data_IF_767049092998
#
_entry.id   IF_767049092998
#
_cell.length_a   1.000
_cell.length_b   1.000
_cell.length_c   1.000
_cell.angle_alpha   90.00
_cell.angle_beta   90.00
_cell.angle_gamma   90.00
#
_symmetry.space_group_name_H-M   'P 1'
#
loop_
_entity.id
_entity.type
_entity.pdbx_description
1 polymer ?
#
# COMPACT_ATOMS: atom_id res chain seq x y z
N UNK A 1 -2.69 -0.81 11.05
CA UNK A 1 -1.93 -0.57 9.89
C UNK A 1 -2.04 0.21 8.61
N UNK A 2 -3.46 0.60 8.31
CA UNK A 2 -3.45 1.46 7.15
C UNK A 2 -2.84 2.90 7.39
N UNK A 3 -2.87 3.25 8.46
CA UNK A 3 -2.32 4.30 9.29
C UNK A 3 -0.73 4.88 8.74
N UNK A 4 0.35 3.70 9.12
CA UNK A 4 1.28 3.11 9.18
C UNK A 4 1.52 3.29 7.92
N UNK A 5 1.12 2.71 6.77
CA UNK A 5 1.13 2.54 5.60
C UNK A 5 1.17 4.26 4.76
N UNK A 6 0.22 4.81 4.89
CA UNK A 6 -0.48 5.94 4.27
C UNK A 6 0.70 7.08 5.19
N UNK A 7 1.32 7.16 5.98
CA UNK A 7 2.21 8.12 6.98
C UNK A 7 3.33 7.80 5.83
N UNK A 8 4.23 6.51 5.71
CA UNK A 8 5.15 6.42 4.78
C UNK A 8 5.20 6.62 3.21
N UNK A 9 3.84 6.34 2.99
CA UNK A 9 3.65 6.85 1.62
C UNK A 9 3.39 8.47 1.57
N UNK A 10 3.09 9.39 2.51
CA UNK A 10 2.68 10.63 2.24
C UNK A 10 4.66 11.00 2.62
N UNK A 11 5.58 10.42 3.13
CA UNK A 11 6.74 10.42 3.70
C UNK A 11 7.59 10.18 2.17
N UNK A 12 7.35 9.84 1.11
CA UNK A 12 8.04 9.40 0.62
C UNK A 12 7.65 10.37 -0.54
N UNK A 13 6.62 10.47 -0.57
CA UNK A 13 6.15 11.92 -1.33
C UNK A 13 6.83 13.09 -1.24
N UNK A 14 6.74 13.57 0.21
CA UNK A 14 7.45 14.78 0.92
C UNK A 14 8.88 14.65 0.35
N UNK A 15 9.51 14.00 0.54
CA UNK A 15 11.26 13.09 0.41
C UNK A 15 11.28 13.80 -1.11
N UNK A 16 9.91 13.28 -2.08
CA UNK A 16 10.46 13.41 -3.74
C UNK A 16 10.10 14.86 -3.86
N UNK A 17 9.23 15.38 -3.41
CA UNK A 17 8.73 16.71 -3.22
C UNK A 17 10.18 17.89 -2.90
N UNK A 18 10.65 17.63 -1.76
CA UNK A 18 12.12 18.39 -1.42
C UNK A 18 13.09 18.11 -2.33
N UNK A 19 13.74 17.01 -3.10
CA UNK A 19 14.70 16.77 -3.84
C UNK A 19 14.02 17.43 -5.19
N UNK A 20 12.77 17.64 -5.39
CA UNK A 20 12.39 17.79 -7.06
C UNK A 20 12.27 19.40 -6.60
N UNK A 21 11.95 19.88 -5.67
CA UNK A 21 12.20 21.34 -5.01
C UNK A 21 13.59 22.18 -5.40
N UNK A 22 14.26 21.25 -4.84
CA UNK A 22 15.85 21.88 -4.68
C UNK A 22 16.77 21.75 -6.21
N UNK A 23 16.17 20.68 -6.86
CA UNK A 23 16.48 20.66 -8.23
C UNK A 23 16.29 21.67 -9.27
N UNK A 24 14.54 22.17 -8.65
CA UNK A 24 14.27 23.32 -9.50
C UNK A 24 15.06 24.67 -9.20
N UNK A 25 15.31 24.72 -7.94
CA UNK A 25 15.52 25.71 -7.24
C UNK A 25 16.97 25.97 -8.08
N UNK A 26 18.15 24.66 -7.71
CA UNK A 26 19.89 25.05 -8.63
C UNK A 26 19.43 25.09 -10.34
N UNK A 27 18.42 24.84 -11.10
CA UNK A 27 18.46 24.81 -12.55
C UNK A 27 17.80 26.17 -12.84
N UNK A 28 16.84 26.85 -11.88
CA UNK A 28 16.50 28.22 -12.22
C UNK A 28 17.67 28.92 -11.88
N UNK A 29 18.70 29.28 -10.44
CA UNK A 29 19.98 29.39 -10.30
C UNK A 29 21.34 28.94 -11.11
N UNK A 30 21.53 27.94 -12.36
CA UNK A 30 22.33 27.64 -13.00
C UNK A 30 23.17 28.71 -13.44
N UNK A 31 23.09 30.13 -13.71
CA UNK A 31 24.66 30.98 -14.24
C UNK A 31 25.05 31.21 -12.30
N UNK A 32 24.37 31.19 -11.88
CA UNK A 32 25.10 31.48 -10.58
C UNK A 32 25.37 30.17 -10.06
N UNK A 33 25.47 29.17 -9.92
CA UNK A 33 25.67 27.87 -9.72
C UNK A 33 27.04 27.55 -10.36
N UNK A 34 27.42 28.49 -11.44
CA UNK A 34 28.48 28.32 -12.75
C UNK A 34 29.19 29.22 -12.28
N UNK A 35 29.44 30.26 -11.76
CA UNK A 35 29.70 31.63 -11.79
C UNK A 35 31.04 31.36 -10.47
N UNK A 36 30.34 30.56 -9.27
CA UNK A 36 31.11 30.13 -8.21
C UNK A 36 31.59 28.90 -8.51
N UNK A 37 30.80 27.79 -9.52
CA UNK A 37 31.74 26.83 -9.96
C UNK A 37 31.33 25.45 -9.12
N UNK A 38 30.03 25.63 -8.25
CA UNK A 38 29.37 24.80 -7.36
C UNK A 38 28.61 23.83 -7.76
N UNK A 39 28.72 23.02 -9.08
CA UNK A 39 28.39 21.54 -9.66
C UNK A 39 28.46 20.59 -9.37
N UNK A 40 29.84 20.42 -8.80
CA UNK A 40 29.52 19.12 -7.82
C UNK A 40 28.83 19.49 -6.37
N UNK A 41 28.87 20.54 -6.24
CA UNK A 41 28.29 20.60 -4.67
C UNK A 41 27.05 20.03 -4.69
N UNK A 42 26.21 20.81 -5.15
CA UNK A 42 25.00 21.01 -5.67
C UNK A 42 24.11 19.69 -6.27
N UNK A 43 25.36 18.99 -7.29
CA UNK A 43 24.89 17.22 -7.47
C UNK A 43 24.54 16.30 -6.51
N UNK A 44 26.12 16.29 -5.42
CA UNK A 44 26.27 15.67 -4.33
C UNK A 44 24.73 16.33 -2.97
N UNK A 45 24.54 17.10 -3.30
CA UNK A 45 23.20 17.52 -2.30
C UNK A 45 21.97 16.96 -2.90
N UNK A 46 22.00 16.68 -4.15
CA UNK A 46 21.20 16.34 -4.75
C UNK A 46 20.58 14.83 -4.96
N UNK A 47 21.83 14.30 -5.30
CA UNK A 47 22.18 13.01 -4.73
C UNK A 47 21.45 12.54 -3.63
N UNK A 48 22.11 13.47 -2.80
CA UNK A 48 21.51 12.71 -1.08
C UNK A 48 20.00 12.66 -1.03
N UNK A 49 19.41 13.84 -1.62
CA UNK A 49 18.11 14.09 -1.80
C UNK A 49 17.42 12.85 -2.18
N UNK A 50 17.83 12.54 -3.25
CA UNK A 50 16.91 11.37 -3.76
C UNK A 50 17.31 10.39 -3.75
N UNK A 51 18.59 9.80 -2.81
CA UNK A 51 18.33 8.63 -2.11
C UNK A 51 17.48 8.36 -0.46
N UNK A 52 17.60 9.85 0.14
CA UNK A 52 17.21 9.80 1.14
C UNK A 52 14.96 9.32 0.58
N UNK A 53 14.77 10.23 -0.54
CA UNK A 53 13.49 9.88 -1.75
C UNK A 53 13.20 8.60 -1.60
N UNK A 54 14.50 7.65 -1.93
CA UNK A 54 14.82 6.55 -2.70
C UNK A 54 14.33 5.82 -1.41
N UNK A 55 15.17 5.80 -0.05
CA UNK A 55 14.90 4.73 1.10
C UNK A 55 13.83 5.23 1.90
N UNK A 56 12.82 6.09 1.98
CA UNK A 56 11.47 6.50 1.74
C UNK A 56 10.39 5.40 0.87
N UNK A 57 10.71 5.59 0.09
CA UNK A 57 10.26 4.95 -1.04
C UNK A 57 9.89 3.20 -0.94
N UNK A 58 10.81 2.78 -0.50
CA UNK A 58 11.72 1.20 -0.53
C UNK A 58 11.02 1.13 0.57
N UNK A 59 10.82 1.96 2.06
CA UNK A 59 9.92 1.66 3.14
C UNK A 59 8.54 1.66 2.86
N UNK A 60 7.99 2.20 2.10
CA UNK A 60 6.38 2.70 1.48
C UNK A 60 6.37 1.24 0.96
N UNK A 61 6.48 1.08 -0.17
CA UNK A 61 6.29 -0.53 -0.28
C UNK A 61 6.87 -1.73 0.32
N UNK A 62 7.73 -1.84 0.97
CA UNK A 62 7.67 -2.68 1.98
C UNK A 62 6.39 -2.71 3.01
N UNK A 63 5.97 -1.90 3.61
CA UNK A 63 5.04 -1.88 4.53
C UNK A 63 3.23 -1.98 3.71
N UNK A 64 3.54 -1.41 2.48
CA UNK A 64 2.22 -1.89 1.41
C UNK A 64 2.42 -2.98 1.36
N UNK A 65 3.63 -4.40 0.54
CA UNK A 65 4.03 -5.31 0.19
C UNK A 65 3.49 -6.44 1.73
N UNK A 66 3.77 -5.96 2.85
CA UNK A 66 3.50 -7.07 4.14
C UNK A 66 2.26 -7.17 4.14
N UNK A 67 1.70 -5.45 4.06
CA UNK A 67 0.08 -5.70 4.61
C UNK A 67 -0.79 -6.41 3.39
N UNK A 68 -0.40 -6.24 2.00
CA UNK A 68 -1.24 -7.03 1.24
C UNK A 68 -1.00 -8.79 1.64
N UNK A 69 0.44 -9.02 1.91
CA UNK A 69 0.83 -10.43 2.32
C UNK A 69 -0.01 -11.11 3.45
N UNK A 70 0.18 -10.31 4.20
CA UNK A 70 -0.72 -10.67 5.87
C UNK A 70 -1.92 -10.65 5.05
N UNK A 71 -2.55 -10.07 4.52
CA UNK A 71 -3.87 -10.23 4.14
C UNK A 71 -4.52 -11.32 3.11
N UNK A 72 -3.67 -11.76 2.02
CA UNK A 72 -3.48 -12.36 1.10
C UNK A 72 -3.19 -13.97 1.97
N UNK A 73 -2.58 -14.01 2.75
CA UNK A 73 -2.45 -15.09 3.85
C UNK A 73 -3.04 -15.64 4.97
N UNK A 74 -4.06 -14.55 5.47
CA UNK A 74 -4.69 -14.47 5.93
C UNK A 74 -6.43 -15.26 5.42
N UNK A 75 -6.92 -14.83 4.32
CA UNK A 75 -7.91 -15.03 3.39
C UNK A 75 -7.56 -17.17 2.87
N UNK A 76 -6.62 -16.85 1.98
CA UNK A 76 -6.01 -18.27 2.22
C UNK A 76 -6.12 -19.30 3.08
N UNK A 77 -5.68 -19.16 4.61
CA UNK A 77 -5.82 -19.55 5.84
C UNK A 77 -6.68 -20.04 6.51
N UNK A 78 -7.84 -18.91 6.62
CA UNK A 78 -9.30 -19.26 6.65
C UNK A 78 -9.65 -20.40 6.04
N UNK A 79 -9.78 -20.14 4.44
CA UNK A 79 -10.40 -21.19 3.98
C UNK A 79 -9.61 -22.51 4.15
N UNK A 80 -8.38 -22.46 4.10
CA UNK A 80 -7.63 -24.41 4.42
C UNK A 80 -8.52 -24.15 5.90
N UNK A 81 -8.36 -23.77 6.77
CA UNK A 81 -8.61 -23.90 8.11
C UNK A 81 -10.38 -24.68 7.68
N UNK A 82 -11.78 -23.47 7.04
CA UNK A 82 -12.97 -24.01 6.92
C UNK A 82 -12.54 -25.17 5.88
N UNK A 83 -12.08 -25.68 5.10
CA UNK A 83 -12.09 -26.94 4.51
C UNK A 83 -11.11 -28.22 5.39
N UNK A 84 -10.61 -27.61 6.31
CA UNK A 84 -10.24 -28.90 7.30
C UNK A 84 -11.39 -29.24 8.00
N UNK A 85 -12.04 -28.76 8.79
CA UNK A 85 -12.91 -28.56 9.79
C UNK A 85 -14.15 -29.23 9.18
N UNK A 86 -14.73 -28.76 7.64
CA UNK A 86 -15.99 -29.54 7.50
C UNK A 86 -15.78 -29.96 6.34
N UNK A 87 -14.01 -30.72 5.80
CA UNK A 87 -13.75 -32.02 5.23
C UNK A 87 -14.17 -33.13 6.52
N UNK A 88 -13.32 -32.94 7.32
CA UNK A 88 -14.07 -34.19 8.70
C UNK A 88 -15.87 -33.78 9.00
N UNK A 89 -16.25 -33.28 9.09
CA UNK A 89 -17.72 -32.69 9.72
C UNK A 89 -18.25 -33.57 8.33
N UNK A 90 -18.03 -33.44 7.07
CA UNK A 90 -18.65 -34.10 5.90
C UNK A 90 -18.15 -35.81 6.08
N UNK A 91 -17.15 -35.96 6.48
CA UNK A 91 -17.07 -37.36 6.71
C UNK A 91 -17.70 -37.93 7.93
N UNK A 92 -17.90 -37.39 8.68
CA UNK A 92 -18.61 -38.05 9.98
C UNK A 92 -20.15 -37.74 9.66
N UNK A 93 -20.60 -37.33 8.09
CA UNK A 93 -22.65 -37.48 7.96
C UNK A 93 -22.91 -36.05 8.72
N UNK A 94 -22.20 -35.18 9.60
CA UNK A 94 -23.08 -34.19 9.83
C UNK A 94 -23.24 -33.09 9.01
N UNK A 95 -22.49 -32.87 7.91
CA UNK A 95 -22.47 -31.85 7.05
C UNK A 95 -22.52 -32.33 5.80
N UNK A 96 -23.25 -31.71 4.94
CA UNK A 96 -23.39 -32.51 2.93
C UNK A 96 -22.27 -31.68 2.50
N UNK A 97 -21.33 -32.49 1.78
CA UNK A 97 -20.43 -31.47 0.58
C UNK A 97 -21.06 -30.37 0.06
N UNK A 98 -22.15 -30.64 -0.15
CA UNK A 98 -22.68 -29.34 -1.16
C UNK A 98 -23.14 -28.20 -0.08
N UNK A 99 -23.11 -28.34 1.44
CA UNK A 99 -22.94 -27.24 2.33
C UNK A 99 -22.21 -26.43 2.53
N UNK A 100 -20.74 -27.23 2.59
CA UNK A 100 -19.91 -26.64 2.80
C UNK A 100 -19.27 -25.87 1.83
N UNK A 101 -19.73 -26.37 0.45
CA UNK A 101 -19.76 -25.99 -0.78
C UNK A 101 -20.25 -24.47 -0.93
N UNK A 102 -21.23 -24.41 -0.63
CA UNK A 102 -22.04 -23.20 -0.62
C UNK A 102 -21.51 -22.47 0.26
N UNK A 103 -21.23 -22.61 1.66
CA UNK A 103 -20.91 -21.79 2.48
C UNK A 103 -19.37 -20.65 2.12
N UNK A 104 -18.78 -21.68 1.66
CA UNK A 104 -17.46 -21.05 0.84
C UNK A 104 -17.70 -20.03 0.00
N UNK A 105 -18.60 -20.38 -0.90
CA UNK A 105 -19.08 -19.69 -2.22
C UNK A 105 -19.73 -18.48 -1.92
N UNK A 106 -20.72 -18.56 -1.02
CA UNK A 106 -21.48 -17.24 -0.22
C UNK A 106 -20.47 -16.26 0.63
N UNK A 107 -19.57 -16.57 1.25
CA UNK A 107 -18.11 -16.11 1.85
C UNK A 107 -17.71 -15.39 0.88
N UNK A 108 -17.24 -15.73 -0.13
CA UNK A 108 -16.71 -15.11 -0.79
C UNK A 108 -17.48 -13.61 -1.54
N UNK A 109 -18.55 -14.21 -2.16
CA UNK A 109 -19.79 -12.90 -2.50
C UNK A 109 -19.99 -12.15 -0.93
N UNK A 110 -19.80 -12.65 -0.09
CA UNK A 110 -20.09 -11.77 1.26
C UNK A 110 -18.66 -10.69 0.97
N UNK A 111 -17.76 -11.27 1.39
CA UNK A 111 -16.40 -10.56 1.16
C UNK A 111 -16.19 -9.44 -0.05
N UNK A 112 -16.51 -9.62 -1.21
CA UNK A 112 -16.75 -9.44 -2.20
C UNK A 112 -17.79 -7.53 -1.99
N UNK A 113 -18.95 -8.08 -1.64
CA UNK A 113 -19.87 -7.23 -1.00
C UNK A 113 -18.98 -6.29 0.09
N UNK A 114 -18.45 -6.35 0.79
CA UNK A 114 -17.89 -5.76 1.65
C UNK A 114 -16.87 -4.94 1.06
N UNK A 115 -15.84 -5.91 0.66
CA UNK A 115 -15.04 -4.82 -0.67
C UNK A 115 -15.44 -3.85 -1.22
N UNK A 116 -16.43 -3.32 -1.97
CA UNK A 116 -17.40 -2.83 -2.62
C UNK A 116 -17.84 -1.37 -1.85
N UNK A 117 -18.15 -1.81 -0.96
CA UNK A 117 -19.13 -1.06 0.42
C UNK A 117 -18.03 -0.22 1.07
N UNK A 118 -16.96 -0.40 1.29
CA UNK A 118 -15.58 0.03 1.84
C UNK A 118 -15.43 0.81 0.72
N UNK A 119 -15.25 0.90 -0.86
CA UNK A 119 -14.67 1.62 -1.83
C UNK A 119 -15.88 2.80 -1.91
N UNK A 120 -17.11 2.38 -1.78
CA UNK A 120 -17.73 3.56 -2.30
C UNK A 120 -17.64 4.60 -1.04
N UNK A 121 -17.90 4.19 0.38
CA UNK A 121 -17.38 4.93 1.70
C UNK A 121 -16.35 5.67 1.57
N UNK A 122 -14.87 5.22 1.03
CA UNK A 122 -13.80 5.52 0.67
C UNK A 122 -13.97 7.01 -0.24
N UNK A 123 -14.73 6.75 -0.99
CA UNK A 123 -15.10 7.86 -2.05
C UNK A 123 -16.18 8.59 -1.50
N UNK A 124 -17.04 8.70 -1.15
CA UNK A 124 -17.86 9.60 -0.46
C UNK A 124 -17.15 10.48 0.82
N UNK A 125 -16.44 9.96 1.99
CA UNK A 125 -15.38 10.51 2.55
C UNK A 125 -14.68 11.39 1.56
N UNK A 126 -13.52 11.43 0.49
CA UNK A 126 -13.04 11.84 -0.10
C UNK A 126 -13.98 13.20 -0.66
N UNK A 127 -14.99 13.14 -0.68
CA UNK A 127 -16.33 14.13 -2.20
C UNK A 127 -16.58 14.94 -0.95
N UNK A 128 -16.58 14.37 0.03
CA UNK A 128 -17.18 15.20 1.81
C UNK A 128 -15.84 15.87 2.37
N UNK A 129 -14.67 15.51 2.34
CA UNK A 129 -13.79 16.68 2.86
C UNK A 129 -13.09 17.61 2.06
N UNK A 130 -13.60 17.41 0.63
CA UNK A 130 -12.89 18.13 -0.05
C UNK A 130 -14.27 19.47 -0.30
N UNK A 131 -15.21 19.62 0.54
CA UNK A 131 -16.16 20.61 0.08
C UNK A 131 -16.06 21.51 1.82
#
# INVERSE_FOLDING_TARGET
>A
FGRSVRRKSRQAQDTLAEATAYASEQIGAVRTLQAFTNEKLVTGRFADAVDAAFEAARASVFARSFLTFFAIFMIFSSVVAVLWFGSRDVLAGTLSPGTLSQFLLYSVFAAGALGALSEVWSELSQAAGAA
#
